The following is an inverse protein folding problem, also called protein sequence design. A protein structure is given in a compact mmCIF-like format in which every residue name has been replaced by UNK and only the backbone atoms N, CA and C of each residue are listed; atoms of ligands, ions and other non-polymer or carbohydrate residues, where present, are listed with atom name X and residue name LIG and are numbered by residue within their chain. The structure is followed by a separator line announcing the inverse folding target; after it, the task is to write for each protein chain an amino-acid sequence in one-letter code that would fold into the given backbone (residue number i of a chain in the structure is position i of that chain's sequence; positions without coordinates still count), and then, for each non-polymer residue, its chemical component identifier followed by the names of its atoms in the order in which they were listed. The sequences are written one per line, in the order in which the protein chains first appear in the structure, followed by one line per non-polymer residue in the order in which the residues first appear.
data_IF_478109365255
#
_entry.id   IF_478109365255
#
_cell.length_a   1.000
_cell.length_b   1.000
_cell.length_c   1.000
_cell.angle_alpha   90.00
_cell.angle_beta   90.00
_cell.angle_gamma   90.00
#
_symmetry.space_group_name_H-M   'P 1'
#
loop_
_entity.id
_entity.type
_entity.pdbx_description
1 polymer ?
#
# COMPACT_ATOMS: atom_id res chain seq x y z
N UNK A 1 2.89 -27.33 24.37
CA UNK A 1 3.37 -26.09 25.23
C UNK A 1 3.30 -25.32 24.08
N UNK A 2 2.78 -24.04 24.40
CA UNK A 2 1.92 -23.71 23.48
C UNK A 2 2.60 -23.02 22.52
N UNK A 3 1.85 -23.15 21.18
CA UNK A 3 1.84 -22.69 19.89
C UNK A 3 1.16 -21.68 20.09
N UNK A 4 2.09 -20.09 20.48
CA UNK A 4 1.55 -18.60 20.59
C UNK A 4 1.29 -18.05 18.83
N UNK A 5 -0.26 -18.50 18.27
CA UNK A 5 -0.57 -17.61 17.32
C UNK A 5 -0.82 -16.89 17.86
N UNK A 6 0.70 -16.00 17.13
CA UNK A 6 1.43 -14.42 17.18
C UNK A 6 -0.06 -13.80 16.31
N UNK A 7 -1.51 -13.22 16.79
CA UNK A 7 -2.67 -12.70 15.91
C UNK A 7 -2.06 -10.96 15.90
N UNK A 8 -1.06 -10.97 16.02
CA UNK A 8 -0.45 -9.59 15.93
C UNK A 8 0.19 -8.74 15.45
N UNK A 9 1.05 -10.19 14.37
CA UNK A 9 1.73 -9.03 13.15
C UNK A 9 0.91 -8.90 12.14
N UNK A 10 0.57 -8.01 11.86
CA UNK A 10 -0.51 -7.40 10.47
C UNK A 10 0.43 -6.67 9.86
N UNK A 11 1.48 -6.26 10.02
CA UNK A 11 2.83 -5.50 9.96
C UNK A 11 4.11 -6.17 9.89
N UNK A 12 4.12 -6.05 8.30
CA UNK A 12 5.87 -6.65 8.24
C UNK A 12 6.32 -5.37 8.23
N UNK A 13 7.42 -5.05 9.00
CA UNK A 13 8.05 -3.64 9.02
C UNK A 13 8.65 -3.45 7.66
N UNK A 14 8.50 -2.59 6.88
CA UNK A 14 9.15 -2.20 5.62
C UNK A 14 10.40 -1.38 6.12
N UNK A 15 11.24 -1.55 5.23
CA UNK A 15 12.62 -0.62 5.58
C UNK A 15 13.11 0.42 4.78
N UNK A 16 14.03 0.75 4.93
CA UNK A 16 14.87 2.07 4.22
C UNK A 16 13.95 3.21 3.98
N UNK A 17 13.98 4.05 2.56
CA UNK A 17 13.15 5.58 2.94
C UNK A 17 12.40 5.49 2.82
N UNK A 18 11.25 4.36 2.38
CA UNK A 18 9.80 4.13 2.38
C UNK A 18 9.30 3.46 3.62
N UNK A 19 9.76 2.80 4.51
CA UNK A 19 9.37 2.87 5.86
C UNK A 19 8.61 3.97 6.50
N UNK A 20 6.99 2.84 6.77
CA UNK A 20 5.93 3.90 6.89
C UNK A 20 6.22 4.47 8.45
N UNK A 21 6.62 3.57 9.39
CA UNK A 21 7.03 4.20 10.84
C UNK A 21 8.02 5.21 10.92
N UNK A 22 8.84 5.64 10.42
CA UNK A 22 9.80 6.36 10.29
C UNK A 22 8.96 7.72 8.95
N UNK A 23 8.33 7.51 7.85
CA UNK A 23 7.84 8.44 7.36
C UNK A 23 6.98 9.63 8.24
N UNK A 24 6.13 8.40 9.04
CA UNK A 24 5.12 9.10 10.06
C UNK A 24 5.54 9.77 11.09
N UNK A 25 6.83 9.60 12.06
CA UNK A 25 7.06 10.04 12.96
C UNK A 25 7.96 11.43 12.11
N UNK A 26 8.94 11.10 11.24
CA UNK A 26 9.57 12.42 10.69
C UNK A 26 7.96 13.26 10.07
N UNK A 27 6.96 12.85 9.21
CA UNK A 27 6.13 14.33 9.32
C UNK A 27 5.79 14.64 10.49
N UNK A 28 5.57 13.90 11.53
CA UNK A 28 4.91 14.41 13.13
C UNK A 28 6.11 14.98 13.51
N UNK A 29 7.20 14.66 13.40
CA UNK A 29 8.47 15.54 14.21
C UNK A 29 8.34 17.34 13.32
N UNK A 30 8.19 17.08 11.79
CA UNK A 30 8.50 18.22 11.46
C UNK A 30 7.30 19.17 10.75
N UNK A 31 6.28 18.83 11.18
CA UNK A 31 4.72 19.73 11.36
C UNK A 31 4.28 19.72 12.16
N UNK A 32 3.87 21.08 13.21
CA UNK A 32 3.33 21.14 14.03
C UNK A 32 2.03 20.51 13.86
N UNK A 33 1.92 19.36 15.02
CA UNK A 33 0.58 18.84 14.88
C UNK A 33 -1.05 19.95 15.15
N UNK A 34 -1.39 19.59 14.06
CA UNK A 34 -3.08 20.09 14.18
C UNK A 34 -3.99 19.05 15.56
N UNK A 35 -4.63 20.04 15.85
CA UNK A 35 -5.53 19.52 16.90
C UNK A 35 -6.43 18.42 16.68
N UNK A 36 -6.69 18.33 15.47
CA UNK A 36 -7.84 17.57 14.23
C UNK A 36 -7.28 16.57 13.72
N UNK A 37 -5.92 16.13 13.77
CA UNK A 37 -5.78 15.31 13.11
C UNK A 37 -4.34 14.81 12.03
N UNK A 38 -3.63 13.65 12.31
CA UNK A 38 -2.49 13.69 11.51
C UNK A 38 -2.23 14.70 10.11
N UNK A 39 -3.37 14.66 9.61
CA UNK A 39 -3.23 14.93 7.73
C UNK A 39 -4.18 16.20 7.19
N UNK A 40 -4.14 17.22 8.25
CA UNK A 40 -4.43 18.49 7.94
C UNK A 40 -3.37 19.34 7.09
N UNK A 41 -4.20 19.76 6.15
CA UNK A 41 -3.43 21.13 5.47
C UNK A 41 -3.76 22.76 6.16
N UNK A 42 -1.62 23.03 6.42
CA UNK A 42 -2.03 24.59 6.85
C UNK A 42 -2.42 25.54 5.90
N UNK A 43 -3.47 26.22 6.56
CA UNK A 43 -4.07 27.85 5.71
C UNK A 43 -3.94 28.80 6.36
N UNK A 44 -4.22 29.89 5.98
CA UNK A 44 -4.11 31.38 6.25
C UNK A 44 -4.33 31.64 7.41
N UNK A 45 -5.78 30.91 7.93
CA UNK A 45 -6.85 30.93 9.00
C UNK A 45 -6.59 29.62 9.89
N UNK A 46 -5.34 28.86 10.04
CA UNK A 46 -5.89 27.77 10.41
C UNK A 46 -5.88 26.11 10.11
N UNK A 47 -5.64 24.99 10.39
CA UNK A 47 -5.63 23.65 9.61
C UNK A 47 -7.08 23.46 9.14
N UNK A 48 -7.07 22.62 8.33
CA UNK A 48 -8.31 21.93 6.76
C UNK A 48 -7.54 20.42 6.91
N UNK A 49 -8.75 19.33 7.35
CA UNK A 49 -8.58 17.96 6.37
C UNK A 49 -8.13 18.16 4.91
N UNK A 50 -6.88 17.03 4.80
CA UNK A 50 -6.54 17.30 3.59
C UNK A 50 -7.42 16.67 2.73
N UNK A 51 -8.24 17.13 1.47
CA UNK A 51 -8.80 16.81 0.05
C UNK A 51 -8.21 15.70 -0.47
N UNK A 52 -9.37 15.01 -1.15
CA UNK A 52 -8.56 13.91 -1.88
C UNK A 52 -8.00 14.98 -3.18
N UNK A 53 -8.52 15.86 -3.46
CA UNK A 53 -7.62 17.01 -4.67
C UNK A 53 -6.78 17.20 -4.50
N UNK A 54 -6.34 18.22 -3.04
CA UNK A 54 -5.25 18.39 -2.49
C UNK A 54 -3.98 17.41 -2.54
N UNK A 55 -4.56 16.42 -1.99
CA UNK A 55 -3.37 15.48 -1.65
C UNK A 55 -2.74 15.04 -3.04
N UNK A 56 -3.91 14.58 -4.32
CA UNK A 56 -3.19 13.94 -5.72
C UNK A 56 -2.52 15.23 -5.91
N UNK A 57 -3.00 16.54 -6.04
CA UNK A 57 -2.26 17.35 -7.03
C UNK A 57 -1.08 17.51 -6.18
N UNK A 58 -0.57 17.56 -5.09
CA UNK A 58 0.80 17.43 -4.22
C UNK A 58 1.82 15.96 -4.92
N UNK A 59 0.75 14.96 -5.18
CA UNK A 59 1.54 14.19 -5.91
C UNK A 59 1.90 13.84 -6.93
N UNK A 60 1.03 14.52 -7.33
CA UNK A 60 2.01 15.09 -9.18
C UNK A 60 2.74 15.97 -9.14
N UNK A 61 3.20 17.30 -8.53
CA UNK A 61 3.73 17.96 -8.73
C UNK A 61 5.68 16.60 -7.92
N UNK A 62 5.31 15.87 -6.98
CA UNK A 62 6.24 15.21 -6.51
C UNK A 62 6.94 14.23 -7.68
N UNK A 63 5.80 13.39 -8.43
CA UNK A 63 6.06 12.74 -9.33
C UNK A 63 7.12 13.65 -10.41
N UNK A 64 6.23 14.75 -11.07
CA UNK A 64 7.08 15.43 -11.91
C UNK A 64 8.46 15.56 -11.33
N UNK A 65 8.40 16.38 -10.34
CA UNK A 65 9.96 16.56 -9.61
C UNK A 65 11.03 14.95 -9.69
N UNK A 66 10.37 14.02 -9.86
CA UNK A 66 10.97 12.59 -9.90
C UNK A 66 11.25 12.20 -11.21
N UNK A 67 10.80 12.89 -12.58
CA UNK A 67 10.76 12.72 -13.84
C UNK A 67 9.54 11.63 -13.99
N UNK A 68 8.60 11.36 -13.43
CA UNK A 68 7.83 10.24 -13.91
C UNK A 68 6.43 10.83 -14.31
N UNK A 69 5.80 9.88 -15.22
CA UNK A 69 4.45 10.21 -15.77
C UNK A 69 3.39 10.36 -14.84
N UNK A 70 2.20 10.36 -15.44
CA UNK A 70 1.16 10.66 -14.89
C UNK A 70 0.48 9.97 -13.77
N UNK A 71 0.51 9.91 -12.56
CA UNK A 71 -0.07 9.36 -11.14
C UNK A 71 -1.31 9.62 -11.15
N UNK A 72 -2.18 8.37 -11.76
CA UNK A 72 -4.00 8.09 -11.56
C UNK A 72 -4.11 7.88 -10.41
N UNK A 73 -5.38 8.17 -9.60
CA UNK A 73 -5.23 7.65 -7.92
C UNK A 73 -6.06 6.27 -7.46
N UNK A 74 -6.37 5.39 -8.63
CA UNK A 74 -6.98 4.69 -9.01
C UNK A 74 -5.41 3.67 -9.16
N UNK A 75 -4.39 4.04 -9.62
CA UNK A 75 -3.38 2.77 -9.91
C UNK A 75 -2.47 3.24 -8.39
N UNK A 76 -2.52 4.57 -7.97
CA UNK A 76 -1.84 4.54 -6.41
C UNK A 76 -1.88 3.63 -5.89
N UNK A 77 -3.95 3.50 -5.70
CA UNK A 77 -4.33 2.45 -4.32
C UNK A 77 -4.08 1.30 -4.68
N UNK A 78 -4.36 0.25 -6.33
CA UNK A 78 -3.73 -0.75 -6.55
C UNK A 78 -2.18 -0.90 -5.68
N UNK A 79 -1.13 -0.25 -6.75
CA UNK A 79 0.37 -0.30 -6.02
C UNK A 79 0.22 -0.05 -4.77
N UNK A 80 -0.64 0.67 -3.99
CA UNK A 80 0.15 0.87 -2.82
C UNK A 80 -0.69 -0.53 -1.78
N UNK A 81 -1.61 -1.30 -2.92
CA UNK A 81 -2.21 -2.47 -1.82
C UNK A 81 -1.21 -4.06 -2.07
N UNK A 82 -0.73 -3.34 -3.26
CA UNK A 82 0.04 -4.73 -3.91
C UNK A 82 1.74 -4.37 -3.49
N UNK A 83 2.17 -3.33 -2.78
CA UNK A 83 3.36 -3.52 -1.93
C UNK A 83 3.59 -4.39 -0.74
N UNK A 84 2.54 -4.58 -0.40
CA UNK A 84 2.57 -5.77 0.81
C UNK A 84 2.73 -7.26 0.16
N UNK A 85 2.61 -7.31 -1.19
CA UNK A 85 3.09 -9.00 -1.74
C UNK A 85 4.42 -9.34 -0.98
N UNK A 86 5.14 -8.89 -2.05
CA UNK A 86 6.72 -8.97 -1.62
C UNK A 86 7.21 -9.25 -0.40
N UNK A 87 6.58 -8.84 0.48
CA UNK A 87 6.67 -8.79 2.25
C UNK A 87 6.23 -9.44 2.59
N UNK A 88 5.60 -10.81 1.78
CA UNK A 88 5.21 -12.38 2.40
C UNK A 88 3.44 -11.90 3.36
N UNK A 89 2.60 -10.73 3.46
CA UNK A 89 1.55 -10.86 3.79
C UNK A 89 0.99 -10.95 3.32
N UNK A 90 -0.21 -12.15 4.05
CA UNK A 90 -0.70 -12.78 3.49
C UNK A 90 -1.94 -12.68 2.21
N UNK A 91 -2.64 -13.17 1.45
CA UNK A 91 -3.46 -12.49 0.64
C UNK A 91 -5.06 -11.27 1.19
N UNK A 92 -5.29 -12.74 2.03
CA UNK A 92 -6.67 -11.92 2.73
C UNK A 92 -6.02 -10.60 3.49
N UNK A 93 -5.05 -10.40 4.09
CA UNK A 93 -4.51 -9.63 4.70
C UNK A 93 -4.53 -8.45 3.42
N UNK A 94 -3.86 -8.30 2.67
CA UNK A 94 -3.62 -7.49 1.34
C UNK A 94 -5.16 -6.88 1.05
N UNK A 95 -5.84 -8.05 0.86
CA UNK A 95 -7.38 -7.45 0.16
C UNK A 95 -7.87 -6.68 1.04
N UNK A 96 -8.17 -7.36 2.61
CA UNK A 96 -8.53 -6.26 3.43
C UNK A 96 -7.72 -4.82 3.89
N UNK A 97 -6.34 -4.60 3.51
CA UNK A 97 -5.99 -3.30 3.76
C UNK A 97 -6.31 -2.43 2.58
N UNK A 98 -6.63 -3.41 1.85
CA UNK A 98 -6.70 -2.56 0.15
C UNK A 98 -8.35 -2.37 0.38
N UNK A 99 -9.13 -2.75 1.63
CA UNK A 99 -10.68 -2.54 1.15
C UNK A 99 -11.37 -3.33 0.08
N UNK A 100 -11.08 -4.10 -0.26
CA UNK A 100 -11.20 -4.79 -1.50
C UNK A 100 -12.21 -6.02 -1.16
N UNK A 101 -13.11 -5.91 -1.20
CA UNK A 101 -14.39 -7.11 -1.03
C UNK A 101 -14.60 -8.05 -2.23
N UNK A 102 -14.21 -7.70 -3.38
CA UNK A 102 -14.67 -8.61 -4.53
C UNK A 102 -13.86 -9.29 -5.30
N UNK A 103 -14.03 -10.83 -5.89
CA UNK A 103 -13.21 -11.45 -7.12
C UNK A 103 -12.14 -10.46 -8.03
N UNK A 104 -12.99 -9.25 -8.18
CA UNK A 104 -12.21 -8.89 -9.32
C UNK A 104 -10.98 -8.57 -8.79
N UNK A 105 -10.74 -8.12 -7.56
CA UNK A 105 -9.02 -7.90 -7.42
C UNK A 105 -8.29 -9.60 -7.57
N UNK A 106 -9.11 -10.85 -7.64
CA UNK A 106 -8.70 -11.99 -8.02
C UNK A 106 -8.50 -11.96 -9.58
N UNK A 107 -9.27 -11.70 -10.33
CA UNK A 107 -9.64 -11.36 -11.40
C UNK A 107 -8.32 -10.20 -12.18
N UNK A 108 -8.32 -9.44 -11.64
CA UNK A 108 -7.24 -8.16 -11.66
C UNK A 108 -6.24 -8.92 -11.89
N UNK A 109 -5.71 -9.81 -11.02
CA UNK A 109 -4.18 -10.45 -10.70
C UNK A 109 -4.21 -11.30 -11.48
N UNK A 110 -4.32 -12.37 -11.76
CA UNK A 110 -4.67 -13.28 -12.69
C UNK A 110 -4.27 -12.49 -14.50
N UNK A 111 -5.08 -11.35 -14.31
CA UNK A 111 -4.65 -10.50 -16.17
C UNK A 111 -3.45 -9.82 -16.33
N UNK A 112 -2.93 -9.30 -14.84
CA UNK A 112 -1.93 -8.81 -14.77
C UNK A 112 -0.68 -9.88 -14.44
N UNK A 113 -0.66 -11.09 -15.01
CA UNK A 113 0.44 -11.59 -14.76
C UNK A 113 2.03 -11.33 -14.60
N UNK A 114 2.02 -10.23 -15.00
CA UNK A 114 3.60 -9.15 -14.82
C UNK A 114 3.91 -8.80 -13.85
N UNK A 115 2.92 -8.61 -13.49
CA UNK A 115 3.13 -7.90 -11.54
C UNK A 115 3.31 -9.32 -10.62
N UNK A 116 2.30 -10.68 -11.13
CA UNK A 116 2.71 -11.96 -10.33
C UNK A 116 4.23 -12.26 -10.47
N UNK A 117 4.32 -11.97 -11.97
CA UNK A 117 5.95 -12.44 -11.96
C UNK A 117 7.09 -11.80 -10.93
N UNK A 118 7.06 -10.40 -10.99
CA UNK A 118 7.97 -9.10 -10.35
C UNK A 118 7.83 -9.87 -8.73
N UNK A 119 6.33 -10.59 -8.01
CA UNK A 119 6.73 -11.19 -6.90
C UNK A 119 7.35 -12.18 -7.16
N UNK A 120 7.03 -13.56 -7.87
CA UNK A 120 7.85 -14.66 -7.97
C UNK A 120 9.04 -14.56 -7.93
N UNK A 121 10.07 -13.45 -8.14
CA UNK A 121 11.18 -13.23 -8.56
C UNK A 121 11.69 -12.67 -7.02
N UNK A 122 10.73 -11.80 -6.53
CA UNK A 122 11.11 -11.05 -5.38
C UNK A 122 11.40 -11.47 -3.92
N UNK A 123 10.36 -13.35 -4.34
CA UNK A 123 10.02 -13.61 -2.81
C UNK A 123 10.92 -14.68 -3.00
N UNK A 124 11.64 -15.03 -1.74
CA UNK A 124 12.53 -16.83 -1.75
C UNK A 124 11.90 -17.84 -1.93
N UNK A 125 10.56 -17.78 -1.90
CA UNK A 125 9.42 -18.96 -1.69
C UNK A 125 8.34 -18.10 -1.88
N UNK A 126 7.52 -18.54 -3.09
CA UNK A 126 6.17 -17.97 -2.93
C UNK A 126 5.21 -18.65 -2.09
N UNK A 127 4.19 -18.02 -1.56
CA UNK A 127 3.48 -18.40 -0.04
C UNK A 127 2.32 -19.27 -1.20
N UNK A 128 2.04 -20.50 -0.84
CA UNK A 128 0.99 -21.77 -1.46
C UNK A 128 -0.22 -20.69 -1.68
N UNK A 129 -1.03 -19.73 -1.07
CA UNK A 129 -2.00 -19.32 -0.85
C UNK A 129 -2.13 -18.31 -2.19
N UNK A 130 -1.06 -17.93 -2.53
CA UNK A 130 -0.89 -17.05 -3.88
C UNK A 130 -1.07 -17.93 -5.22
N UNK A 131 -0.05 -19.09 -4.72
CA UNK A 131 -0.01 -20.05 -5.96
C UNK A 131 -1.72 -20.92 -6.21
N UNK A 132 -2.24 -20.68 -5.22
CA UNK A 132 -3.47 -21.14 -5.61
C UNK A 132 -4.67 -20.25 -6.03
N UNK A 133 -4.50 -18.89 -6.13
CA UNK A 133 -5.42 -17.78 -6.59
C UNK A 133 -4.45 -16.91 -8.54
N UNK A 134 -2.92 -17.76 -7.88
CA UNK A 134 -2.60 -17.26 -9.63
C UNK A 134 -2.94 -18.41 -10.66
N UNK A 135 -2.95 -19.21 -10.22
CA UNK A 135 -3.94 -20.47 -11.00
C UNK A 135 -5.31 -20.00 -11.75
N UNK A 136 -4.88 -19.95 -13.49
CA UNK A 136 -6.32 -20.12 -14.33
C UNK A 136 -7.33 -20.58 -13.65
N UNK A 137 -8.37 -20.36 -13.71
CA UNK A 137 -9.57 -21.14 -13.66
C UNK A 137 -9.74 -21.63 -15.04
N UNK A 138 -9.43 -22.77 -14.88
CA UNK A 138 -9.67 -23.98 -15.95
C UNK A 138 -11.32 -23.96 -15.78
N UNK A 139 -12.23 -22.80 -17.02
CA UNK A 139 -13.40 -23.64 -17.62
C UNK A 139 -13.76 -24.88 -18.14
#
# INVERSE_FOLDING_TARGET
MCIEHDHNNLQKRQSGSSDPEQALLYHLRINELPPRGAFDDRFKNGHRSLTKQKFMARLVLAARAAGMDHLQGHGIRIGSTLEYLPHNVPFEVVKMKGRRSSDAFHSYLQKHAQIMALYTQAAPAPHEDFLRFAKPKTH
#
